data_IF_620573577100
#
_entry.id   IF_620573577100
#
_cell.length_a   1.000
_cell.length_b   1.000
_cell.length_c   1.000
_cell.angle_alpha   90.00
_cell.angle_beta   90.00
_cell.angle_gamma   90.00
#
_symmetry.space_group_name_H-M   'P 1'
#
loop_
_entity.id
_entity.type
_entity.pdbx_description
1 polymer ?
#
# COMPACT_ATOMS: atom_id res chain seq x y z
N UNK A 1 -2.51 -3.39 -0.32
CA UNK A 1 -2.08 -1.84 -0.05
C UNK A 1 -2.05 -1.45 1.24
N UNK A 2 -1.44 -0.33 1.52
CA UNK A 2 -1.30 0.55 2.59
C UNK A 2 -1.97 1.70 3.42
N UNK A 3 -2.97 1.73 4.51
CA UNK A 3 -3.61 2.35 5.05
C UNK A 3 -5.38 2.29 4.17
N UNK A 4 -5.53 0.82 3.86
CA UNK A 4 -6.95 0.53 3.56
C UNK A 4 -7.73 -0.35 4.79
N UNK A 5 -6.74 0.33 5.93
CA UNK A 5 -7.84 -0.23 7.20
C UNK A 5 -7.81 -1.39 7.72
N UNK A 6 -6.76 -2.29 7.71
CA UNK A 6 -6.63 -3.54 8.26
C UNK A 6 -6.25 -3.36 9.73
N UNK A 7 -5.38 -3.05 10.29
CA UNK A 7 -5.32 -2.91 11.55
C UNK A 7 -6.46 -2.22 12.25
N UNK A 8 -7.47 -1.44 11.75
CA UNK A 8 -8.87 -0.92 12.09
C UNK A 8 -10.18 -1.90 11.69
N UNK A 9 -9.81 -2.83 11.17
CA UNK A 9 -10.69 -4.01 11.10
C UNK A 9 -10.46 -4.82 12.33
N UNK A 10 -9.30 -5.13 12.57
CA UNK A 10 -8.87 -6.18 13.39
C UNK A 10 -9.73 -5.79 15.39
N UNK A 11 -9.13 -4.19 15.20
CA UNK A 11 -9.58 -3.32 16.12
C UNK A 11 -11.47 -3.91 16.14
N UNK A 12 -11.30 -3.21 15.26
CA UNK A 12 -13.44 -3.49 14.90
C UNK A 12 -13.89 -4.70 15.33
N UNK A 13 -13.10 -6.01 15.21
CA UNK A 13 -13.70 -7.35 15.37
C UNK A 13 -13.31 -7.60 16.66
N UNK A 14 -12.12 -7.18 17.18
CA UNK A 14 -11.95 -7.54 18.64
C UNK A 14 -13.11 -7.20 19.61
N UNK A 15 -13.68 -5.58 19.15
CA UNK A 15 -14.59 -4.86 19.72
C UNK A 15 -15.74 -5.40 20.10
N UNK A 16 -16.02 -5.91 18.79
CA UNK A 16 -17.44 -6.65 18.03
C UNK A 16 -17.71 -8.10 19.13
N UNK A 17 -16.25 -8.41 19.09
CA UNK A 17 -16.68 -9.85 20.18
C UNK A 17 -15.51 -10.00 21.14
N UNK A 18 -15.77 -8.78 22.05
CA UNK A 18 -15.20 -9.13 23.12
C UNK A 18 -14.87 -10.08 24.22
N UNK A 19 -15.79 -11.04 24.57
CA UNK A 19 -15.84 -12.49 24.74
C UNK A 19 -15.43 -13.61 24.24
N UNK A 20 -14.88 -13.49 23.41
CA UNK A 20 -14.78 -14.52 22.12
C UNK A 20 -13.38 -15.08 22.47
N UNK A 21 -12.29 -14.46 22.74
CA UNK A 21 -11.21 -15.30 23.36
C UNK A 21 -10.82 -14.47 24.60
N UNK A 22 -10.41 -15.85 25.40
CA UNK A 22 -10.10 -15.21 26.91
C UNK A 22 -8.71 -14.89 26.78
N UNK A 23 -7.84 -14.44 25.89
CA UNK A 23 -6.65 -13.54 25.56
C UNK A 23 -6.66 -13.19 24.23
N UNK A 24 -6.05 -11.62 24.38
CA UNK A 24 -5.43 -11.00 23.25
C UNK A 24 -4.47 -10.35 23.34
N UNK A 25 -3.58 -11.48 22.45
CA UNK A 25 -1.98 -10.62 22.03
C UNK A 25 -1.40 -10.07 21.21
N UNK A 26 -1.31 -8.96 21.68
CA UNK A 26 -1.53 -7.94 20.14
C UNK A 26 0.34 -7.46 20.14
N UNK A 27 1.07 -7.66 18.82
CA UNK A 27 2.06 -7.41 18.30
C UNK A 27 2.41 -6.67 17.54
N UNK A 28 3.25 -6.11 17.33
CA UNK A 28 4.29 -5.27 16.35
C UNK A 28 5.14 -6.06 15.46
N UNK A 29 4.74 -6.72 14.13
CA UNK A 29 5.63 -7.41 13.38
C UNK A 29 6.42 -6.55 12.16
N UNK A 30 6.51 -5.26 12.46
CA UNK A 30 7.40 -4.53 11.74
C UNK A 30 8.28 -5.32 11.48
N UNK A 31 9.61 -5.69 12.27
CA UNK A 31 10.42 -6.35 12.70
C UNK A 31 10.61 -7.09 12.97
N UNK A 32 11.81 -8.09 13.23
CA UNK A 32 12.00 -8.83 14.01
C UNK A 32 12.64 -8.62 15.51
N UNK A 33 12.97 -7.14 15.50
CA UNK A 33 13.74 -6.63 16.49
C UNK A 33 12.14 -6.51 17.28
N UNK A 34 10.91 -6.29 16.92
CA UNK A 34 9.47 -5.61 17.32
C UNK A 34 8.87 -6.35 18.30
N UNK A 35 8.85 -7.71 17.15
CA UNK A 35 8.18 -8.83 17.65
C UNK A 35 9.00 -9.74 18.95
N UNK A 36 9.96 -9.49 19.11
CA UNK A 36 11.08 -9.89 19.97
C UNK A 36 10.86 -9.33 21.30
N UNK A 37 10.99 -8.06 21.09
CA UNK A 37 10.82 -6.71 22.16
C UNK A 37 9.24 -7.38 22.82
N UNK A 38 8.20 -7.41 21.91
CA UNK A 38 7.02 -6.99 22.17
C UNK A 38 6.52 -8.98 23.17
N UNK A 39 6.60 -9.84 22.29
CA UNK A 39 7.04 -10.93 22.98
C UNK A 39 7.58 -11.19 24.51
N UNK A 40 8.98 -10.70 24.34
CA UNK A 40 9.44 -10.65 25.53
C UNK A 40 8.85 -9.59 26.51
N UNK A 41 8.21 -8.25 26.77
CA UNK A 41 7.24 -7.80 27.15
C UNK A 41 5.89 -8.52 27.99
N UNK A 42 5.34 -9.13 27.14
CA UNK A 42 4.22 -9.84 27.09
C UNK A 42 4.52 -11.07 28.00
N UNK A 43 6.15 -11.65 27.74
CA UNK A 43 5.93 -13.10 28.63
C UNK A 43 6.47 -12.59 30.08
N UNK A 44 7.18 -11.47 30.46
CA UNK A 44 7.08 -10.54 31.68
C UNK A 44 6.18 -9.92 32.05
N UNK A 45 4.80 -10.30 31.84
CA UNK A 45 3.58 -9.98 32.25
C UNK A 45 2.75 -10.93 33.24
N UNK A 46 3.51 -12.44 32.67
CA UNK A 46 2.48 -13.64 32.88
C UNK A 46 3.18 -14.14 34.44
N UNK A 47 4.33 -13.50 35.18
CA UNK A 47 4.94 -14.19 36.32
C UNK A 47 5.85 -15.26 36.12
N UNK A 48 6.09 -15.61 37.22
CA UNK A 48 7.94 -16.21 37.56
C UNK A 48 7.97 -17.81 37.02
N UNK A 49 9.07 -17.91 36.56
CA UNK A 49 9.59 -19.07 35.73
C UNK A 49 10.56 -18.74 34.41
N UNK A 50 10.53 -17.22 33.75
CA UNK A 50 10.84 -16.93 32.90
C UNK A 50 12.67 -16.29 33.19
N UNK A 51 13.25 -17.47 33.70
CA UNK A 51 14.66 -17.04 34.20
C UNK A 51 15.82 -16.88 32.97
N UNK A 52 15.61 -17.00 31.46
CA UNK A 52 16.44 -16.21 31.01
C UNK A 52 16.10 -14.80 30.10
N UNK A 53 14.53 -14.50 30.32
CA UNK A 53 13.97 -13.20 29.99
C UNK A 53 14.34 -12.76 28.59
N UNK A 54 14.32 -14.08 28.13
CA UNK A 54 14.37 -13.92 26.17
C UNK A 54 12.87 -13.75 25.47
N UNK A 55 12.55 -13.92 24.14
CA UNK A 55 11.50 -13.53 23.75
C UNK A 55 10.69 -15.43 23.62
N UNK A 56 11.34 -16.39 23.28
CA UNK A 56 10.90 -17.52 22.91
C UNK A 56 10.25 -18.25 24.73
N UNK A 57 10.67 -17.41 24.98
CA UNK A 57 9.54 -18.11 26.32
C UNK A 57 8.34 -17.93 26.40
N UNK A 58 7.93 -16.54 25.23
CA UNK A 58 6.18 -16.25 24.84
C UNK A 58 6.09 -17.29 23.76
N UNK A 59 6.74 -18.01 23.26
CA UNK A 59 6.46 -19.01 22.12
C UNK A 59 5.89 -20.09 22.86
N UNK A 60 6.65 -20.50 24.09
CA UNK A 60 6.62 -21.70 25.03
C UNK A 60 5.25 -21.86 25.58
N UNK A 61 4.73 -20.43 26.40
CA UNK A 61 3.13 -20.29 26.74
C UNK A 61 2.33 -20.47 25.78
N UNK A 62 2.78 -20.02 24.41
CA UNK A 62 1.42 -19.71 23.14
C UNK A 62 1.65 -21.17 22.85
N UNK A 63 2.31 -21.70 22.80
CA UNK A 63 2.54 -23.14 22.77
C UNK A 63 1.56 -24.51 23.97
N UNK A 64 1.31 -23.87 25.09
CA UNK A 64 0.61 -24.28 26.12
C UNK A 64 -0.54 -23.68 26.46
N UNK A 65 -1.56 -23.36 25.62
CA UNK A 65 -2.83 -22.55 25.78
C UNK A 65 -3.71 -23.43 26.85
N UNK A 66 -4.17 -23.11 28.23
CA UNK A 66 -4.97 -24.07 29.30
C UNK A 66 -5.93 -25.17 28.34
N UNK A 67 -6.23 -25.73 28.71
CA UNK A 67 -7.47 -26.64 28.09
C UNK A 67 -8.60 -25.83 28.48
N UNK A 68 -9.28 -25.81 27.25
CA UNK A 68 -11.28 -25.20 27.56
C UNK A 68 -10.85 -23.11 27.41
N UNK A 69 -9.46 -23.03 27.00
CA UNK A 69 -9.47 -21.57 26.79
C UNK A 69 -9.00 -21.38 25.04
N UNK A 70 -9.12 -20.17 24.53
CA UNK A 70 -9.06 -20.08 22.95
C UNK A 70 -8.78 -18.61 23.18
N UNK A 71 -7.12 -18.27 22.46
CA UNK A 71 -6.48 -17.44 22.79
C UNK A 71 -6.44 -16.46 21.18
N UNK A 72 -6.31 -15.19 20.74
CA UNK A 72 -5.72 -15.04 19.66
C UNK A 72 -4.33 -14.05 19.44
N UNK A 73 -3.79 -14.53 19.10
CA UNK A 73 -2.24 -13.62 18.68
C UNK A 73 -2.26 -13.07 17.42
N UNK A 74 -2.16 -11.55 17.63
CA UNK A 74 -2.01 -10.60 15.97
C UNK A 74 -0.91 -10.24 15.92
N UNK A 75 -0.54 -10.77 14.78
CA UNK A 75 0.66 -9.78 14.04
C UNK A 75 0.56 -8.88 13.35
N UNK A 76 0.83 -7.75 13.73
CA UNK A 76 0.61 -6.39 12.81
C UNK A 76 1.43 -5.58 12.08
N UNK A 77 1.31 -5.02 11.03
CA UNK A 77 2.59 -4.59 10.25
C UNK A 77 3.30 -5.72 9.84
N UNK A 78 3.37 -6.49 9.23
CA UNK A 78 3.94 -7.75 9.20
C UNK A 78 4.88 -7.52 7.34
N UNK A 79 4.49 -6.71 7.38
CA UNK A 79 5.21 -5.95 5.81
C UNK A 79 6.59 -6.28 5.05
N UNK A 80 7.79 -6.50 6.00
CA UNK A 80 8.58 -6.59 5.72
C UNK A 80 9.24 -7.99 4.70
N UNK A 81 9.35 -8.03 3.21
CA UNK A 81 9.60 -9.27 2.67
C UNK A 81 10.60 -10.40 3.20
N UNK A 82 11.25 -9.78 3.56
CA UNK A 82 12.70 -10.49 4.54
C UNK A 82 12.47 -11.15 5.58
N UNK A 83 11.14 -10.33 6.36
CA UNK A 83 11.02 -11.05 7.58
C UNK A 83 10.53 -12.58 7.74
N UNK A 84 11.22 -13.20 8.19
CA UNK A 84 11.19 -14.74 8.46
C UNK A 84 10.02 -15.33 9.61
N UNK A 85 8.96 -14.09 9.38
CA UNK A 85 7.43 -14.59 10.45
C UNK A 85 7.23 -16.54 10.82
N UNK A 86 7.76 -16.99 10.31
CA UNK A 86 7.80 -18.15 10.32
C UNK A 86 8.41 -18.53 11.92
N UNK A 87 9.20 -18.34 12.48
CA UNK A 87 9.97 -18.09 13.87
C UNK A 87 9.28 -17.81 14.70
N UNK A 88 8.03 -17.25 14.02
CA UNK A 88 7.10 -16.51 15.56
C UNK A 88 5.98 -17.06 15.32
N UNK A 89 5.72 -18.20 14.84
CA UNK A 89 4.39 -18.56 14.98
C UNK A 89 4.33 -19.67 15.65
N UNK A 90 3.08 -19.68 17.03
CA UNK A 90 2.74 -20.93 17.59
C UNK A 90 1.75 -21.90 17.07
N UNK A 91 2.04 -22.85 17.48
CA UNK A 91 1.86 -24.15 16.51
C UNK A 91 0.40 -24.84 17.54
N UNK A 92 -0.09 -24.43 18.79
CA UNK A 92 -1.22 -25.24 19.63
C UNK A 92 -2.79 -24.93 18.60
N UNK A 93 -3.42 -25.62 18.70
CA UNK A 93 -4.61 -25.67 17.82
C UNK A 93 -5.62 -24.85 18.94
N UNK A 94 -5.38 -24.32 19.58
CA UNK A 94 -6.11 -23.19 20.57
C UNK A 94 -5.95 -21.89 20.62
N UNK A 95 -4.73 -21.22 19.53
CA UNK A 95 -4.86 -20.40 19.25
C UNK A 95 -5.31 -19.87 18.11
N UNK A 96 -6.12 -18.78 18.06
CA UNK A 96 -6.17 -18.27 16.48
C UNK A 96 -4.81 -17.16 16.13
N UNK A 97 -4.17 -17.15 14.71
CA UNK A 97 -3.42 -16.54 14.54
C UNK A 97 -3.73 -15.59 13.16
N UNK A 98 -3.88 -14.41 13.65
CA UNK A 98 -4.40 -12.97 12.87
C UNK A 98 -3.03 -12.31 12.84
N UNK A 99 -3.02 -12.36 11.32
CA UNK A 99 -1.46 -11.31 11.05
C UNK A 99 -2.36 -10.33 9.93
N UNK A 100 -1.45 -8.99 9.73
CA UNK A 100 -2.12 -8.10 8.96
C UNK A 100 -0.91 -7.25 8.16
N UNK A 101 -0.80 -7.28 6.88
CA UNK A 101 0.30 -6.98 6.20
C UNK A 101 -0.10 -6.59 5.14
N UNK A 102 0.97 -5.76 4.35
CA UNK A 102 0.90 -5.13 2.71
C UNK A 102 1.70 -6.29 2.16
N UNK A 103 2.32 -7.36 2.52
CA UNK A 103 3.07 -8.15 1.43
C UNK A 103 1.89 -9.48 1.32
N UNK A 104 1.55 -9.37 0.49
CA UNK A 104 0.43 -10.59 -0.38
C UNK A 104 0.90 -11.81 -0.65
N UNK A 105 2.16 -12.00 -0.39
CA UNK A 105 3.12 -13.60 -0.11
C UNK A 105 2.98 -13.99 1.25
N UNK A 106 2.24 -13.24 2.70
CA UNK A 106 2.05 -13.61 3.55
C UNK A 106 0.57 -14.51 3.15
N UNK A 107 0.04 -14.22 2.53
CA UNK A 107 -1.51 -14.99 2.19
C UNK A 107 -1.15 -16.38 2.02
N UNK A 108 0.06 -16.62 1.24
CA UNK A 108 0.39 -18.58 1.08
C UNK A 108 0.70 -19.25 2.66
N UNK A 109 0.94 -18.41 3.63
CA UNK A 109 0.79 -18.95 4.96
C UNK A 109 -0.83 -19.01 4.98
N UNK A 110 -1.81 -18.78 4.97
CA UNK A 110 -2.88 -19.21 5.43
C UNK A 110 -3.17 -20.47 5.61
N UNK A 111 -3.70 -20.85 6.98
CA UNK A 111 -4.26 -22.30 6.94
C UNK A 111 -6.11 -22.80 7.01
N UNK A 112 -6.04 -21.13 7.02
CA UNK A 112 -7.84 -20.97 7.06
C UNK A 112 -8.61 -20.20 5.70
N UNK A 113 -7.96 -18.90 6.40
CA UNK A 113 -8.68 -17.84 4.99
C UNK A 113 -7.34 -16.65 4.77
N UNK A 114 -8.08 -16.28 3.70
CA UNK A 114 -6.86 -15.01 3.44
C UNK A 114 -8.41 -13.88 2.79
N UNK A 115 -7.80 -12.89 3.67
CA UNK A 115 -8.92 -11.57 3.12
C UNK A 115 -7.93 -10.64 2.58
N UNK A 116 -8.14 -9.96 1.05
CA UNK A 116 -7.29 -9.38 0.14
C UNK A 116 -7.93 -7.67 0.40
N UNK A 117 -7.84 -6.99 1.40
CA UNK A 117 -7.89 -5.86 1.82
C UNK A 117 -7.47 -4.42 0.77
N UNK A 118 -8.48 -4.31 -0.06
CA UNK A 118 -8.29 -3.08 -1.20
C UNK A 118 -8.57 -2.19 -1.09
N UNK A 119 -9.23 -1.49 -1.87
CA UNK A 119 -10.11 -0.50 -2.09
C UNK A 119 -11.84 -0.31 -1.28
N UNK A 120 -11.93 0.90 -1.14
CA UNK A 120 -13.31 0.60 -0.79
C UNK A 120 -14.46 0.93 -1.95
N UNK A 121 -15.62 0.14 -1.92
CA UNK A 121 -16.46 0.45 -2.33
C UNK A 121 -16.91 1.76 -2.88
N UNK A 122 -17.89 2.51 -3.72
CA UNK A 122 -17.59 4.09 -4.26
C UNK A 122 -18.78 4.22 -3.14
N UNK A 123 -19.84 3.63 -2.22
CA UNK A 123 -20.69 3.94 -1.19
C UNK A 123 -20.28 3.91 -0.02
N UNK A 124 -18.83 2.56 0.18
CA UNK A 124 -18.50 3.01 1.77
C UNK A 124 -17.40 3.73 1.36
N UNK A 125 -16.60 4.69 0.28
CA UNK A 125 -15.81 5.61 0.29
C UNK A 125 -16.23 6.88 0.62
N UNK A 126 -17.70 7.10 -0.15
CA UNK A 126 -18.58 8.34 0.41
C UNK A 126 -19.38 8.26 1.72
N UNK A 127 -19.61 7.12 2.21
CA UNK A 127 -20.20 7.18 3.45
C UNK A 127 -18.52 7.57 4.58
N UNK A 128 -17.14 6.94 4.51
CA UNK A 128 -16.21 7.53 5.08
C UNK A 128 -16.04 8.69 4.98
N UNK A 129 -15.50 9.35 3.67
CA UNK A 129 -15.45 10.74 3.70
C UNK A 129 -16.21 11.42 4.30
N UNK A 130 -17.62 11.26 4.58
CA UNK A 130 -19.28 11.82 5.01
C UNK A 130 -18.66 12.32 6.90
N UNK A 131 -18.30 10.58 7.39
CA UNK A 131 -18.43 10.60 8.39
C UNK A 131 -17.31 11.63 9.21
N UNK A 132 -16.07 10.83 8.69
CA UNK A 132 -14.95 11.89 9.17
C UNK A 132 -14.85 13.23 8.64
N UNK A 133 -15.45 14.14 8.10
CA UNK A 133 -16.02 15.67 7.69
C UNK A 133 -17.36 15.90 8.79
N UNK A 134 -17.71 14.11 9.11
CA UNK A 134 -19.20 14.63 10.20
C UNK A 134 -20.36 15.41 9.88
N UNK A 135 -20.32 15.48 8.44
CA UNK A 135 -21.49 15.46 7.36
C UNK A 135 -22.62 14.35 7.27
N UNK A 136 -23.71 14.75 6.54
CA UNK A 136 -24.48 14.12 6.39
C UNK A 136 -25.62 14.34 5.14
N UNK A 137 -26.09 13.56 4.34
CA UNK A 137 -26.62 13.96 3.02
C UNK A 137 -28.00 14.37 3.80
N UNK A 138 -28.76 15.16 2.83
CA UNK A 138 -28.65 15.52 1.53
C UNK A 138 -27.44 16.66 1.34
N UNK A 139 -26.28 16.24 0.84
CA UNK A 139 -25.52 17.82 0.27
C UNK A 139 -25.96 18.42 -1.14
N UNK A 140 -25.50 19.98 -1.12
CA UNK A 140 -25.48 20.08 -2.29
C UNK A 140 -25.06 19.27 -3.68
N UNK A 141 -25.54 19.43 -4.77
CA UNK A 141 -25.32 18.76 -6.64
C UNK A 141 -23.91 19.17 -6.29
N UNK A 142 -23.19 20.53 -6.62
CA UNK A 142 -21.84 20.91 -6.43
C UNK A 142 -21.29 20.21 -5.53
N UNK A 143 -21.85 20.18 -4.32
CA UNK A 143 -20.23 19.28 -2.91
C UNK A 143 -20.26 17.82 -3.41
N UNK A 144 -21.89 17.25 -3.69
CA UNK A 144 -21.64 16.26 -4.33
C UNK A 144 -20.77 15.34 -4.99
N UNK A 145 -20.71 16.43 -5.74
CA UNK A 145 -20.40 16.22 -7.26
C UNK A 145 -18.53 16.71 -7.19
N UNK A 146 -18.19 17.11 -6.28
CA UNK A 146 -17.18 17.37 -5.83
C UNK A 146 -16.11 16.26 -4.57
N UNK A 147 -17.24 15.92 -4.03
CA UNK A 147 -17.21 14.54 -3.29
C UNK A 147 -16.68 13.09 -4.11
N UNK A 148 -17.95 12.99 -5.03
CA UNK A 148 -17.68 11.96 -6.21
C UNK A 148 -16.18 12.10 -6.50
N UNK A 149 -15.45 13.16 -7.27
CA UNK A 149 -14.64 13.52 -7.66
C UNK A 149 -13.01 13.18 -7.15
N UNK A 150 -13.23 13.64 -5.88
CA UNK A 150 -12.42 13.13 -4.42
C UNK A 150 -12.14 11.75 -4.44
N UNK A 151 -13.67 11.09 -4.23
CA UNK A 151 -13.15 9.16 -4.24
C UNK A 151 -12.27 8.97 -5.33
N UNK A 152 -12.54 9.47 -6.19
CA UNK A 152 -11.53 8.81 -7.99
C UNK A 152 -10.22 9.50 -7.60
N UNK A 153 -10.05 10.63 -7.20
CA UNK A 153 -8.21 11.06 -7.28
C UNK A 153 -7.71 10.59 -6.14
N UNK A 154 -8.62 10.02 -5.07
CA UNK A 154 -8.22 9.43 -3.54
C UNK A 154 -8.16 8.12 -3.65
N UNK A 155 -8.64 7.72 -4.96
CA UNK A 155 -8.29 5.79 -5.49
C UNK A 155 -9.64 5.02 -4.14
N UNK A 156 -10.18 5.87 -3.64
CA UNK A 156 -11.19 5.38 -2.28
C UNK A 156 -10.28 4.73 -1.45
N UNK A 157 -9.02 5.39 -1.23
CA UNK A 157 -8.24 4.85 -0.47
C UNK A 157 -8.95 5.03 0.92
N UNK A 158 -8.85 4.03 1.92
CA UNK A 158 -9.45 4.81 3.44
C UNK A 158 -9.03 5.75 4.09
N UNK A 159 -7.60 5.88 4.98
CA UNK A 159 -6.57 6.67 4.90
C UNK A 159 -6.97 7.69 4.39
N UNK A 160 -7.14 7.77 2.95
CA UNK A 160 -6.69 9.19 2.13
C UNK A 160 -8.21 9.68 2.25
N UNK A 161 -9.22 9.08 2.58
CA UNK A 161 -10.45 9.50 2.74
C UNK A 161 -10.56 10.12 4.02
N UNK A 162 -10.31 9.55 5.10
CA UNK A 162 -10.53 9.71 6.46
C UNK A 162 -9.66 11.19 6.60
N UNK A 163 -8.58 11.38 5.78
CA UNK A 163 -7.32 12.30 6.07
C UNK A 163 -8.74 13.66 5.40
N UNK A 164 -8.99 13.42 4.16
CA UNK A 164 -9.36 14.63 3.60
C UNK A 164 -10.60 15.10 4.16
N UNK A 165 -11.67 13.83 4.96
CA UNK A 165 -12.89 14.99 5.60
C UNK A 165 -12.36 15.18 6.42
N UNK A 166 -11.87 14.90 7.59
CA UNK A 166 -11.00 15.39 8.96
C UNK A 166 -10.61 16.46 8.81
N UNK A 167 -9.74 16.85 7.46
CA UNK A 167 -9.66 18.20 6.98
C UNK A 167 -10.15 18.90 6.97
N UNK A 168 -11.36 19.42 6.02
CA UNK A 168 -12.46 19.43 5.83
C UNK A 168 -13.45 20.01 7.51
N UNK A 169 -13.47 18.75 8.30
CA UNK A 169 -14.10 19.34 9.48
C UNK A 169 -13.14 20.13 10.18
N UNK A 170 -11.83 20.18 10.19
CA UNK A 170 -11.30 20.63 11.04
C UNK A 170 -11.12 22.22 10.49
N UNK A 171 -10.44 22.76 9.10
CA UNK A 171 -11.14 23.57 8.60
C UNK A 171 -12.60 24.41 8.64
N UNK A 172 -13.04 23.74 9.11
CA UNK A 172 -14.67 24.23 9.14
C UNK A 172 -15.00 24.84 10.44
N UNK A 173 -14.00 24.04 11.38
CA UNK A 173 -14.17 24.70 13.29
C UNK A 173 -13.35 25.52 12.60
N UNK A 174 -12.53 26.38 12.09
CA UNK A 174 -11.48 27.47 12.37
C UNK A 174 -12.09 28.52 11.64
N UNK A 175 -12.33 27.98 10.25
CA UNK A 175 -12.44 29.29 9.24
C UNK A 175 -14.30 29.52 8.65
N UNK A 176 -14.71 28.84 9.65
CA UNK A 176 -16.40 28.84 8.88
C UNK A 176 -16.36 27.67 7.96
N UNK A 177 -17.68 26.94 7.09
CA UNK A 177 -17.79 26.50 6.34
C UNK A 177 -16.58 25.58 4.85
N UNK A 178 -16.15 25.04 5.44
CA UNK A 178 -14.88 24.44 4.19
C UNK A 178 -14.84 23.04 3.64
N UNK A 179 -15.86 23.19 2.58
CA UNK A 179 -16.56 22.42 1.38
C UNK A 179 -15.32 21.24 0.64
N UNK A 180 -16.45 20.10 0.80
CA UNK A 180 -15.16 19.55 -0.46
C UNK A 180 -15.18 20.20 -1.61
N UNK A 181 -15.72 20.96 -2.34
CA UNK A 181 -15.25 21.95 -3.56
C UNK A 181 -14.00 22.36 -3.33
N UNK A 182 -14.16 22.65 -1.99
CA UNK A 182 -12.39 24.06 -1.65
C UNK A 182 -11.21 23.09 -0.95
N UNK A 183 -11.87 21.68 -0.83
CA UNK A 183 -10.67 20.65 -0.92
C UNK A 183 -10.08 20.19 -1.77
N UNK A 184 -11.10 19.96 -3.10
CA UNK A 184 -10.87 19.45 -4.05
C UNK A 184 -9.73 20.60 -4.44
N UNK A 185 -9.94 21.48 -4.60
CA UNK A 185 -9.21 23.12 -5.19
C UNK A 185 -7.94 23.24 -4.64
N UNK A 186 -8.06 22.92 -3.25
CA UNK A 186 -6.30 22.69 -2.52
C UNK A 186 -5.74 21.38 -3.01
N UNK A 187 -6.21 20.15 -2.98
CA UNK A 187 -5.61 18.85 -3.11
C UNK A 187 -5.07 18.71 -4.66
N UNK A 188 -5.74 19.38 -5.69
CA UNK A 188 -5.14 19.59 -6.55
C UNK A 188 -3.62 20.33 -7.66
N UNK A 189 -3.84 21.46 -5.62
CA UNK A 189 -2.47 22.24 -6.04
C UNK A 189 -1.51 21.46 -4.92
N UNK A 190 -1.39 21.24 -4.31
CA UNK A 190 -1.01 20.36 -3.10
C UNK A 190 -0.82 19.14 -2.59
N UNK A 191 -1.21 18.56 -3.63
CA UNK A 191 -1.48 17.02 -3.31
C UNK A 191 -0.47 16.43 -2.12
N UNK A 192 0.93 16.74 -3.01
CA UNK A 192 2.11 16.30 -2.52
C UNK A 192 1.88 16.80 -1.09
N UNK A 193 2.09 17.73 -0.65
CA UNK A 193 2.17 18.23 0.50
C UNK A 193 1.32 17.35 1.61
N UNK A 194 -0.53 17.34 1.44
CA UNK A 194 -1.17 17.02 1.67
C UNK A 194 -1.13 15.32 2.19
N UNK A 195 -1.14 14.78 0.69
CA UNK A 195 -1.16 13.57 1.32
C UNK A 195 0.50 12.79 2.51
N UNK A 196 1.82 13.82 2.34
CA UNK A 196 2.31 13.59 3.63
C UNK A 196 2.10 14.15 4.96
N UNK A 197 1.30 15.05 4.74
CA UNK A 197 0.79 15.24 5.89
C UNK A 197 0.20 13.66 7.03
N UNK A 198 0.20 13.99 8.08
CA UNK A 198 -0.13 13.12 9.10
C UNK A 198 -0.59 13.89 10.39
N UNK A 199 -2.17 13.48 10.12
CA UNK A 199 -2.70 14.22 11.46
C UNK A 199 -1.66 14.13 13.04
N UNK A 200 -1.54 14.79 14.02
CA UNK A 200 -0.95 14.24 15.22
C UNK A 200 -1.98 13.83 16.13
N UNK A 201 -3.21 13.28 16.34
CA UNK A 201 -3.73 12.51 16.57
C UNK A 201 -4.46 11.28 16.02
N UNK A 202 -3.96 10.14 16.07
CA UNK A 202 -4.79 9.30 15.38
C UNK A 202 -5.10 7.90 16.25
N UNK A 203 -6.30 7.33 16.51
CA UNK A 203 -6.33 6.49 17.38
C UNK A 203 -5.61 4.77 17.80
N UNK A 204 -4.63 5.02 16.83
CA UNK A 204 -3.76 3.59 16.70
C UNK A 204 -2.47 4.18 16.35
N UNK A 205 -2.05 5.35 16.87
CA UNK A 205 -0.60 6.05 16.88
C UNK A 205 0.18 6.08 15.48
N UNK A 206 -0.72 5.80 14.19
CA UNK A 206 -0.33 5.64 12.91
C UNK A 206 -0.05 6.91 12.51
N UNK A 207 0.91 7.65 12.89
CA UNK A 207 1.24 9.36 12.60
C UNK A 207 2.29 9.30 10.83
N UNK A 208 1.38 8.44 9.77
CA UNK A 208 2.26 8.58 8.50
C UNK A 208 1.33 9.05 7.60
N UNK A 209 1.20 10.24 6.76
CA UNK A 209 0.36 10.09 5.57
C UNK A 209 0.91 9.19 4.40
N UNK A 210 -0.22 8.97 3.35
CA UNK A 210 0.25 7.90 2.05
C UNK A 210 1.22 8.44 1.98
N UNK A 211 1.58 9.22 1.36
CA UNK A 211 3.37 9.53 0.47
C UNK A 211 4.39 9.17 1.79
N UNK A 212 4.44 9.23 2.75
CA UNK A 212 5.52 9.05 4.00
C UNK A 212 5.18 7.41 3.54
N UNK A 213 4.34 6.35 3.91
CA UNK A 213 4.10 5.14 3.83
C UNK A 213 4.68 4.73 2.41
N UNK A 214 4.37 5.32 1.21
CA UNK A 214 5.17 5.12 0.04
C UNK A 214 6.52 5.15 -0.27
N UNK A 215 7.07 6.35 0.38
CA UNK A 215 8.50 6.64 0.39
C UNK A 215 9.32 5.83 1.20
N UNK A 216 8.46 5.20 2.79
CA UNK A 216 9.39 3.87 3.10
C UNK A 216 9.60 2.86 2.47
N UNK A 217 8.44 2.65 1.30
CA UNK A 217 8.58 1.21 0.59
C UNK A 217 9.60 1.36 -0.77
N UNK A 218 9.62 2.77 -0.95
CA UNK A 218 10.70 3.08 -1.99
C UNK A 218 11.70 3.16 -1.86
N UNK A 219 12.40 3.34 -0.71
CA UNK A 219 13.51 3.38 -0.12
C UNK A 219 14.22 2.09 0.06
N UNK A 220 13.51 0.87 0.11
CA UNK A 220 13.79 -0.53 0.18
C UNK A 220 13.62 -1.13 -1.70
N UNK A 221 13.20 -0.37 -2.44
CA UNK A 221 13.17 -0.96 -3.90
C UNK A 221 15.10 -0.94 -4.40
N UNK A 222 15.50 -1.24 -4.69
CA UNK A 222 16.82 -1.71 -6.02
C UNK A 222 16.35 -0.62 -7.18
N UNK A 223 17.26 -0.10 -7.31
CA UNK A 223 16.90 1.30 -8.57
C UNK A 223 16.46 0.89 -9.51
N UNK A 224 16.49 -0.69 -10.28
CA UNK A 224 15.79 -0.91 -11.67
C UNK A 224 14.55 -1.13 -11.47
N UNK A 225 13.92 -1.35 -9.93
CA UNK A 225 12.46 -1.25 -9.67
C UNK A 225 11.91 0.08 -9.84
N UNK A 226 12.57 1.24 -9.32
CA UNK A 226 12.35 2.66 -9.30
C UNK A 226 12.09 3.26 -10.35
N UNK A 227 12.99 2.89 -10.82
CA UNK A 227 12.94 3.27 -12.62
C UNK A 227 11.71 2.93 -13.48
N UNK A 228 11.29 1.46 -13.09
CA UNK A 228 10.41 0.89 -13.69
C UNK A 228 9.75 1.18 -13.39
N UNK A 229 8.98 1.49 -11.69
CA UNK A 229 7.85 2.46 -11.48
C UNK A 229 7.75 3.68 -12.23
N UNK A 230 8.43 4.12 -11.83
CA UNK A 230 8.71 5.68 -12.62
C UNK A 230 7.49 6.01 -13.92
N UNK A 231 8.63 4.72 -14.86
CA UNK A 231 8.40 4.35 -16.58
C UNK A 231 6.56 4.38 -16.63
N UNK A 232 6.36 3.31 -16.03
CA UNK A 232 4.67 2.82 -15.84
C UNK A 232 3.77 3.40 -15.27
N UNK A 233 4.26 5.01 -14.13
CA UNK A 233 3.45 5.68 -13.72
C UNK A 233 3.01 6.81 -14.43
N UNK A 234 3.76 6.79 -16.11
CA UNK A 234 3.16 7.63 -17.21
C UNK A 234 2.10 7.11 -17.98
N UNK A 235 2.04 5.76 -17.70
CA UNK A 235 0.47 5.26 -18.35
C UNK A 235 -1.03 5.48 -17.88
N UNK A 236 -1.91 5.23 -18.48
CA UNK A 236 -3.21 4.75 -17.69
C UNK A 236 -2.60 4.14 -16.36
N UNK A 237 -3.21 4.91 -15.29
CA UNK A 237 -3.09 3.46 -13.43
C UNK A 237 -3.95 2.59 -14.01
N UNK A 238 -4.83 2.13 -14.69
CA UNK A 238 -5.42 0.89 -15.10
C UNK A 238 -4.79 0.45 -16.33
N UNK A 239 -5.06 -1.08 -16.49
CA UNK A 239 -4.71 -2.13 -17.44
C UNK A 239 -3.38 -1.81 -18.26
N UNK A 240 -2.19 -1.62 -18.11
CA UNK A 240 -0.89 -1.40 -18.28
C UNK A 240 -0.62 -2.94 -19.19
N UNK A 241 -0.88 -2.87 -20.03
CA UNK A 241 -0.23 -4.10 -21.08
C UNK A 241 1.25 -4.83 -20.44
N UNK A 242 1.38 -5.88 -20.64
CA UNK A 242 2.82 -6.10 -20.21
C UNK A 242 3.12 -6.60 -21.44
N UNK A 243 2.47 -7.29 -22.38
CA UNK A 243 3.20 -7.42 -23.87
C UNK A 243 3.39 -5.94 -24.75
N UNK A 244 3.20 -5.23 -24.19
CA UNK A 244 3.47 -3.62 -25.17
C UNK A 244 4.70 -3.38 -25.06
N UNK A 245 5.60 -4.25 -23.46
CA UNK A 245 7.09 -3.50 -23.48
C UNK A 245 7.70 -4.95 -24.23
N UNK A 246 7.58 -6.29 -24.36
CA UNK A 246 7.89 -6.94 -25.04
C UNK A 246 8.38 -6.78 -26.83
N UNK A 247 6.88 -6.13 -27.12
CA UNK A 247 6.38 -5.85 -28.89
C UNK A 247 7.42 -4.77 -28.79
N UNK A 248 7.43 -3.55 -27.88
CA UNK A 248 8.26 -2.19 -28.20
C UNK A 248 9.93 -2.53 -28.07
N UNK A 249 10.61 -3.60 -27.05
CA UNK A 249 11.68 -3.89 -26.87
C UNK A 249 11.92 -4.59 -28.50
N UNK A 250 11.36 -5.87 -28.85
CA UNK A 250 11.65 -6.25 -30.39
C UNK A 250 11.79 -5.67 -31.59
N UNK A 251 11.49 -4.69 -31.18
CA UNK A 251 11.10 -3.64 -31.93
C UNK A 251 11.97 -2.20 -31.84
N UNK A 252 12.70 -2.30 -30.93
CA UNK A 252 13.70 -1.29 -30.36
C UNK A 252 13.24 -0.14 -29.77
N UNK A 253 12.68 -0.52 -29.04
CA UNK A 253 11.79 1.51 -29.06
C UNK A 253 11.71 2.12 -30.11
N UNK A 254 11.64 1.81 -31.42
CA UNK A 254 11.82 3.15 -32.60
C UNK A 254 10.45 3.29 -32.82
N UNK A 255 10.01 4.63 -33.09
CA UNK A 255 8.71 4.86 -33.39
C UNK A 255 8.20 3.96 -34.95
N UNK A 256 7.21 3.81 -35.06
CA UNK A 256 6.64 2.93 -36.28
C UNK A 256 6.93 3.03 -37.63
N UNK A 257 6.99 4.68 -37.59
CA UNK A 257 7.38 5.40 -39.09
C UNK A 257 8.59 6.54 -39.08
N UNK A 258 9.51 6.24 -40.54
CA UNK A 258 10.19 7.26 -40.74
C UNK A 258 9.36 8.67 -40.28
N UNK A 259 9.80 9.16 -39.05
CA UNK A 259 9.74 10.46 -38.93
C UNK A 259 11.28 11.13 -39.63
N UNK A 260 10.80 13.10 -38.81
CA UNK A 260 12.03 13.56 -39.05
C UNK A 260 13.31 13.47 -37.94
N UNK A 261 14.40 13.50 -38.44
CA UNK A 261 15.55 13.28 -37.42
C UNK A 261 15.17 14.29 -35.53
N UNK A 262 15.02 13.08 -34.74
CA UNK A 262 14.96 14.13 -33.25
C UNK A 262 16.24 14.48 -33.36
N UNK A 263 16.55 15.42 -32.23
CA UNK A 263 17.62 15.54 -31.04
C UNK A 263 18.60 14.64 -30.33
N UNK A 264 19.39 14.47 -30.06
CA UNK A 264 20.13 13.25 -29.30
C UNK A 264 19.22 12.74 -27.88
N UNK A 265 18.40 13.98 -27.31
CA UNK A 265 17.35 13.34 -26.30
C UNK A 265 16.61 12.05 -26.52
N UNK A 266 16.50 11.89 -27.73
CA UNK A 266 15.47 10.67 -28.38
C UNK A 266 16.23 9.61 -27.85
N UNK A 267 17.59 9.49 -28.47
CA UNK A 267 18.65 8.29 -28.46
C UNK A 267 18.42 7.76 -27.10
N UNK A 268 18.96 9.05 -25.88
CA UNK A 268 19.24 8.81 -25.04
C UNK A 268 17.83 8.04 -24.40
N UNK A 269 16.37 8.52 -24.23
CA UNK A 269 15.61 8.02 -24.13
C UNK A 269 15.77 6.53 -24.37
N UNK A 270 15.95 6.06 -25.76
CA UNK A 270 15.78 4.52 -26.20
C UNK A 270 16.70 4.26 -25.20
N UNK A 271 17.63 4.73 -25.32
CA UNK A 271 19.29 3.85 -24.21
C UNK A 271 18.86 3.48 -22.72
N UNK A 272 18.07 4.57 -21.97
CA UNK A 272 17.74 4.61 -20.72
C UNK A 272 16.54 3.31 -20.65
N UNK A 273 15.77 3.16 -21.62
CA UNK A 273 14.41 2.36 -21.69
C UNK A 273 15.48 0.71 -21.95
N UNK A 274 15.90 0.59 -22.71
CA UNK A 274 16.61 -0.50 -22.93
C UNK A 274 17.22 -0.95 -21.83
N UNK A 275 18.10 -0.32 -21.13
CA UNK A 275 18.30 -0.66 -19.67
C UNK A 275 17.63 -1.03 -18.62
N UNK A 276 16.29 -0.48 -18.47
CA UNK A 276 15.52 -0.78 -17.73
C UNK A 276 14.91 -2.22 -17.68
N UNK A 277 14.22 -2.38 -19.23
CA UNK A 277 13.41 -3.48 -19.44
C UNK A 277 14.30 -4.55 -20.50
N UNK A 278 15.23 -4.61 -20.62
CA UNK A 278 16.23 -5.62 -21.70
C UNK A 278 17.57 -5.91 -21.15
N UNK A 279 18.06 -6.96 -21.34
CA UNK A 279 19.84 -7.10 -21.10
C UNK A 279 20.40 -7.62 -22.72
N UNK A 280 21.74 -6.96 -22.43
CA UNK A 280 22.37 -7.40 -23.75
C UNK A 280 21.48 -6.73 -24.95
N UNK A 281 20.32 -5.69 -24.76
CA UNK A 281 19.78 -5.14 -26.16
C UNK A 281 18.31 -6.16 -26.41
N UNK A 282 18.17 -7.16 -25.47
CA UNK A 282 17.07 -8.11 -25.70
C UNK A 282 16.28 -8.28 -24.93
N UNK A 283 14.93 -8.06 -24.83
CA UNK A 283 13.82 -8.73 -24.06
C UNK A 283 14.60 -9.49 -23.32
N UNK A 284 14.62 -9.01 -21.76
CA UNK A 284 14.21 -9.46 -20.73
C UNK A 284 13.15 -9.99 -19.93
N UNK A 285 12.21 -11.06 -20.12
CA UNK A 285 11.45 -11.61 -19.50
C UNK A 285 11.61 -11.62 -17.70
N UNK A 286 12.16 -12.35 -17.72
CA UNK A 286 12.62 -13.36 -16.33
C UNK A 286 12.92 -11.79 -15.23
N UNK A 287 13.69 -10.82 -15.70
CA UNK A 287 14.22 -9.21 -15.32
C UNK A 287 12.79 -8.73 -14.90
N UNK A 288 11.66 -9.01 -15.59
CA UNK A 288 10.46 -7.94 -15.91
C UNK A 288 9.71 -8.61 -14.80
N UNK A 289 9.62 -9.78 -14.56
CA UNK A 289 9.26 -10.34 -13.90
C UNK A 289 9.78 -10.46 -12.58
N UNK A 290 10.96 -10.47 -12.23
CA UNK A 290 11.57 -9.96 -11.01
C UNK A 290 11.10 -8.41 -10.20
N UNK A 291 11.40 -7.58 -10.98
CA UNK A 291 11.29 -6.24 -10.66
C UNK A 291 9.54 -6.64 -10.58
N UNK A 292 8.31 -6.94 -11.07
CA UNK A 292 7.09 -6.96 -10.70
C UNK A 292 6.91 -7.97 -9.34
N UNK A 293 7.30 -8.95 -9.29
CA UNK A 293 7.15 -9.31 -8.09
C UNK A 293 7.36 -8.68 -6.71
N UNK A 294 8.82 -7.84 -7.10
CA UNK A 294 9.39 -7.02 -6.09
C UNK A 294 8.29 -5.78 -5.69
N UNK A 295 7.70 -4.76 -6.83
CA UNK A 295 6.77 -3.81 -6.49
C UNK A 295 5.49 -4.49 -6.33
N UNK A 296 5.09 -5.56 -6.30
CA UNK A 296 3.97 -6.45 -5.64
C UNK A 296 3.76 -6.79 -4.18
N UNK A 297 5.40 -7.04 -3.52
CA UNK A 297 5.33 -7.72 -2.33
C UNK A 297 5.58 -6.12 -1.39
N UNK A 298 5.78 -4.78 -2.46
CA UNK A 298 5.44 -3.57 -1.46
C UNK A 298 3.78 -3.32 -1.29
N UNK A 299 3.08 -3.55 -2.54
CA UNK A 299 1.86 -3.23 -2.56
C UNK A 299 1.68 -2.26 -3.66
N UNK A 300 2.85 -2.45 -4.68
CA UNK A 300 2.79 -0.89 -5.35
C UNK A 300 2.39 -1.04 -6.63
N UNK A 301 2.11 -2.68 -7.03
CA UNK A 301 1.37 -3.01 -8.06
C UNK A 301 0.69 -4.03 -8.21
N UNK A 302 -0.70 -4.24 -8.73
CA UNK A 302 -1.55 -5.16 -8.63
C UNK A 302 -1.63 -5.85 -9.81
N UNK A 303 -1.34 -7.22 -10.06
CA UNK A 303 -1.68 -7.83 -11.52
C UNK A 303 -2.84 -8.08 -11.69
N UNK A 304 -3.18 -7.75 -13.07
CA UNK A 304 -4.30 -8.58 -13.45
C UNK A 304 -4.59 -9.37 -14.44
N UNK A 305 -4.97 -10.27 -15.11
CA UNK A 305 -5.41 -11.34 -16.37
C UNK A 305 -6.41 -11.25 -17.26
N UNK A 306 -6.92 -10.94 -18.34
CA UNK A 306 -7.67 -11.28 -19.06
C UNK A 306 -7.35 -12.45 -20.24
N UNK A 307 -8.47 -13.13 -20.41
CA UNK A 307 -8.18 -14.62 -21.20
C UNK A 307 -6.69 -14.67 -21.65
N UNK A 308 -5.81 -14.14 -22.16
CA UNK A 308 -4.65 -14.63 -22.86
C UNK A 308 -3.88 -13.44 -22.34
N UNK A 309 -3.92 -12.34 -21.77
CA UNK A 309 -2.92 -11.26 -21.36
C UNK A 309 -2.78 -11.05 -20.48
N UNK A 310 -1.50 -10.58 -19.43
CA UNK A 310 -0.89 -9.55 -18.71
C UNK A 310 -1.13 -8.46 -18.13
N UNK A 311 -1.93 -8.18 -17.41
CA UNK A 311 -1.93 -6.37 -17.34
C UNK A 311 -1.20 -6.46 -15.71
N UNK A 312 -0.87 -4.58 -15.55
CA UNK A 312 -0.87 -4.39 -14.44
C UNK A 312 -1.17 -3.15 -13.59
N UNK A 313 -1.65 -2.84 -12.76
CA UNK A 313 -3.28 -1.69 -12.64
C UNK A 313 -1.91 -0.98 -11.04
N UNK A 314 -1.75 0.26 -11.01
CA UNK A 314 -1.43 0.96 -10.27
C UNK A 314 -2.20 1.69 -9.51
N UNK A 315 -2.04 2.02 -8.22
CA UNK A 315 -3.33 2.66 -7.60
C UNK A 315 -3.46 4.30 -8.16
N UNK A 316 -4.34 5.07 -7.82
CA UNK A 316 -4.05 6.13 -8.58
C UNK A 316 -3.42 7.29 -7.48
N UNK A 317 -3.11 6.58 -6.41
CA UNK A 317 -2.50 7.78 -5.22
C UNK A 317 -0.59 7.33 -5.48
N UNK A 318 -0.48 6.13 -6.16
CA UNK A 318 0.55 5.53 -6.46
C UNK A 318 1.24 6.23 -7.33
N UNK A 319 0.41 5.94 -8.52
CA UNK A 319 1.22 6.76 -9.63
C UNK A 319 0.93 8.20 -9.30
N UNK A 320 0.10 9.04 -8.55
CA UNK A 320 0.54 10.21 -8.56
C UNK A 320 1.13 10.50 -7.83
N UNK A 321 1.87 9.70 -6.81
CA UNK A 321 3.37 10.08 -5.74
C UNK A 321 4.23 10.03 -6.63
N UNK A 322 4.30 8.92 -7.60
CA UNK A 322 5.28 8.28 -8.17
C UNK A 322 5.46 9.92 -9.04
N UNK A 323 5.41 10.18 -9.85
CA UNK A 323 5.04 11.47 -10.37
C UNK A 323 5.30 12.41 -10.10
N UNK A 324 5.10 13.35 -8.63
CA UNK A 324 5.15 13.91 -7.64
C UNK A 324 6.73 14.56 -7.51
N UNK A 325 7.21 13.12 -6.99
CA UNK A 325 8.69 13.10 -6.48
C UNK A 325 9.74 13.26 -7.25
N UNK A 326 9.46 13.58 -8.37
CA UNK A 326 11.11 14.37 -9.26
C UNK A 326 9.96 15.17 -10.43
N UNK A 327 9.76 16.44 -10.70
CA UNK A 327 8.89 16.97 -11.98
C UNK A 327 10.12 16.94 -13.18
N UNK A 328 11.60 17.17 -13.04
CA UNK A 328 12.49 16.91 -14.37
C UNK A 328 12.98 15.78 -14.44
N UNK A 329 12.61 14.57 -13.90
CA UNK A 329 12.45 13.22 -14.09
C UNK A 329 11.58 13.09 -15.02
N UNK A 330 10.22 13.23 -14.74
CA UNK A 330 9.25 13.05 -14.91
C UNK A 330 9.04 12.96 -17.20
N UNK A 331 9.53 14.51 -16.96
CA UNK A 331 9.50 14.60 -18.44
C UNK A 331 10.47 13.39 -19.37
N UNK A 332 11.39 13.11 -19.22
CA UNK A 332 11.87 11.17 -19.88
C UNK A 332 11.53 9.84 -19.33
N UNK A 333 10.89 10.00 -18.26
CA UNK A 333 9.84 9.10 -18.02
C UNK A 333 8.61 8.80 -18.68
N UNK A 334 8.23 10.09 -18.90
CA UNK A 334 6.87 10.31 -20.18
C UNK A 334 7.19 10.31 -21.74
N UNK A 335 8.52 10.46 -22.21
CA UNK A 335 8.93 10.14 -23.29
C UNK A 335 8.97 8.63 -23.48
N UNK A 336 9.79 7.90 -22.39
CA UNK A 336 9.83 6.55 -22.51
C UNK A 336 8.79 5.76 -22.30
N UNK A 337 7.42 6.22 -21.58
CA UNK A 337 6.53 5.45 -21.95
C UNK A 337 5.58 5.35 -23.21
N UNK A 338 5.88 6.80 -23.67
CA UNK A 338 5.52 7.05 -25.30
C UNK A 338 5.76 5.95 -26.38
N UNK A 339 7.13 5.72 -25.79
CA UNK A 339 7.90 4.85 -26.83
C UNK A 339 7.63 3.54 -26.56
N UNK A 340 7.15 2.62 -25.36
CA UNK A 340 6.26 1.45 -25.20
C UNK A 340 5.04 1.28 -25.95
N UNK A 341 4.15 2.54 -26.01
CA UNK A 341 2.99 2.80 -26.52
C UNK A 341 3.12 2.79 -28.52
#
# INVERSE_FOLDING_TARGET
MGGCGKTQLVSYFLQMHPDLYARTIYVDASSSSSIQTDFQTWARTLGIGHELDVWEDALKILNSVPRGEQWILILDNADDPSLNINLFLPSDINITILITSRNLHLGNLSTTNHLELGEMTRDEALSAILQSARRHLPLSEEELGSAQVLLKELGCLAVALVQAGTYCRQLSSTIGLYTFTEYLRLFRSYRADLMKYSEPVSLDNYQRGVYTTLDLSYKALTQECREFLHLISFFHYKEIPLIAFSWAAEHGFRDWGDYHPRDNRHEATISKLQAIVCNNMEWDELRLQKIIRTLRSFSLVVPSSTNTSLFFHLHPLIQAWSRDMDPVASQQYQAMAIQVL
#
